data_IF_740026597911
#
_entry.id   IF_740026597911
#
_cell.length_a   1.000
_cell.length_b   1.000
_cell.length_c   1.000
_cell.angle_alpha   90.00
_cell.angle_beta   90.00
_cell.angle_gamma   90.00
#
_symmetry.space_group_name_H-M   'P 1'
#
loop_
_entity.id
_entity.type
_entity.pdbx_description
1 polymer ?
#
# COMPACT_ATOMS: atom_id res chain seq x y z
N UNK A 1 41.14 -7.15 50.02
CA UNK A 1 39.29 -7.15 50.96
C UNK A 1 39.30 -6.64 50.04
N UNK A 2 39.76 -5.05 49.45
CA UNK A 2 39.65 -4.18 47.96
C UNK A 2 39.02 -4.97 46.98
N UNK A 3 39.91 -5.30 46.32
CA UNK A 3 40.02 -6.32 45.18
C UNK A 3 38.97 -7.08 45.12
N UNK A 4 38.56 -8.07 46.20
CA UNK A 4 37.58 -8.83 46.41
C UNK A 4 35.94 -8.24 46.27
N UNK A 5 35.91 -6.82 46.69
CA UNK A 5 34.87 -6.09 46.56
C UNK A 5 34.62 -6.14 45.43
N UNK A 6 35.74 -5.21 44.37
CA UNK A 6 35.89 -4.72 42.93
C UNK A 6 35.39 -5.77 42.19
N UNK A 7 35.99 -7.31 42.00
CA UNK A 7 35.27 -8.43 41.47
C UNK A 7 34.08 -8.73 41.92
N UNK A 8 33.12 -8.56 43.24
CA UNK A 8 31.77 -8.91 42.93
C UNK A 8 31.35 -7.68 42.12
N UNK A 9 31.30 -6.92 42.01
CA UNK A 9 30.71 -5.70 41.48
C UNK A 9 30.75 -5.83 39.93
N UNK A 10 32.28 -6.46 39.57
CA UNK A 10 32.34 -7.23 38.28
C UNK A 10 31.38 -7.95 37.47
N UNK A 11 31.38 -8.68 38.50
CA UNK A 11 30.85 -10.31 38.46
C UNK A 11 29.24 -10.08 38.47
N UNK A 12 28.78 -9.01 39.25
CA UNK A 12 27.25 -8.88 39.24
C UNK A 12 27.00 -7.84 38.11
N UNK A 13 27.95 -6.87 37.41
CA UNK A 13 27.36 -6.19 36.43
C UNK A 13 27.50 -7.64 35.00
N UNK A 14 28.44 -8.40 34.98
CA UNK A 14 28.98 -9.51 34.30
C UNK A 14 27.24 -10.38 34.10
N UNK A 15 27.02 -10.74 35.01
CA UNK A 15 25.55 -11.64 35.26
C UNK A 15 24.32 -11.18 34.76
N UNK A 16 24.27 -9.59 35.01
CA UNK A 16 23.33 -8.84 34.78
C UNK A 16 23.08 -8.84 33.16
N UNK A 17 24.09 -8.52 32.20
CA UNK A 17 24.75 -8.08 31.08
C UNK A 17 24.25 -9.65 29.79
N UNK A 18 24.74 -10.80 31.15
CA UNK A 18 24.53 -12.14 30.85
C UNK A 18 22.95 -12.86 30.64
N UNK A 19 22.36 -12.35 31.19
CA UNK A 19 20.96 -12.60 31.63
C UNK A 19 20.11 -11.76 30.52
N UNK A 20 20.30 -10.71 30.32
CA UNK A 20 19.41 -10.08 29.31
C UNK A 20 20.16 -10.35 27.82
N UNK A 21 21.24 -11.02 27.43
CA UNK A 21 21.63 -11.85 26.43
C UNK A 21 20.78 -12.90 26.19
N UNK A 22 20.92 -13.98 27.17
CA UNK A 22 20.63 -14.89 27.17
C UNK A 22 18.93 -15.20 26.99
N UNK A 23 18.22 -14.18 27.77
CA UNK A 23 17.01 -13.95 27.58
C UNK A 23 16.48 -13.67 25.64
N UNK A 24 17.13 -12.54 25.49
CA UNK A 24 17.27 -12.31 24.01
C UNK A 24 16.55 -13.04 23.14
N UNK A 25 17.12 -14.23 22.94
CA UNK A 25 16.60 -15.07 22.14
C UNK A 25 15.39 -15.23 22.15
N UNK A 26 14.83 -15.90 23.55
CA UNK A 26 13.19 -15.96 23.54
C UNK A 26 12.53 -14.93 23.00
N UNK A 27 12.92 -13.76 23.45
CA UNK A 27 12.23 -12.59 23.68
C UNK A 27 11.98 -12.21 21.53
N UNK A 28 12.89 -12.66 21.36
CA UNK A 28 12.95 -12.83 19.91
C UNK A 28 12.21 -13.77 18.90
N UNK A 29 12.55 -14.87 19.52
CA UNK A 29 11.81 -15.92 18.78
C UNK A 29 10.12 -15.83 19.32
N UNK A 30 9.85 -15.56 20.32
CA UNK A 30 8.02 -15.02 20.62
C UNK A 30 7.82 -13.29 19.45
N UNK A 31 8.33 -12.72 18.90
CA UNK A 31 8.11 -11.53 18.38
C UNK A 31 7.97 -12.27 16.87
N UNK A 32 9.13 -12.90 16.48
CA UNK A 32 9.08 -13.11 15.05
C UNK A 32 8.13 -14.61 14.89
N UNK A 33 8.19 -15.54 15.93
CA UNK A 33 6.51 -16.55 16.46
C UNK A 33 5.54 -16.02 15.91
N UNK A 34 4.78 -14.41 16.50
CA UNK A 34 3.73 -13.88 16.38
C UNK A 34 3.61 -13.29 14.87
N UNK A 35 4.23 -12.81 14.14
CA UNK A 35 4.95 -12.31 12.68
C UNK A 35 4.76 -13.68 11.50
N UNK A 36 4.95 -14.82 12.04
CA UNK A 36 5.03 -15.83 10.78
C UNK A 36 3.63 -16.10 10.18
N UNK A 37 2.88 -15.61 9.60
CA UNK A 37 2.30 -15.49 8.66
C UNK A 37 2.51 -17.22 7.65
N UNK A 38 2.08 -17.62 7.59
CA UNK A 38 2.27 -18.82 6.45
C UNK A 38 1.61 -18.46 5.44
N UNK A 39 1.35 -17.86 4.58
CA UNK A 39 1.06 -17.04 2.87
C UNK A 39 1.27 -17.89 2.33
N UNK A 40 2.79 -18.94 2.10
CA UNK A 40 3.28 -19.97 1.30
C UNK A 40 2.38 -21.64 1.37
N UNK A 41 1.25 -21.41 1.35
CA UNK A 41 0.65 -22.63 1.55
C UNK A 41 -0.14 -22.23 0.04
N UNK A 42 0.55 -22.79 -1.35
CA UNK A 42 0.25 -22.64 -2.46
C UNK A 42 -0.53 -24.12 -2.81
N UNK A 43 -1.53 -24.52 -2.11
CA UNK A 43 -1.97 -25.47 -2.88
C UNK A 43 -3.78 -25.53 -3.33
N UNK A 44 -3.43 -26.70 -4.47
CA UNK A 44 -5.29 -26.23 -5.49
C UNK A 44 -5.82 -26.57 -4.22
N UNK A 45 -6.82 -25.25 -4.21
CA UNK A 45 -8.04 -25.06 -3.10
C UNK A 45 -7.53 -24.34 -2.05
N UNK A 46 -7.04 -24.24 -1.90
CA UNK A 46 -6.07 -23.20 -0.33
C UNK A 46 -7.17 -21.72 -1.10
N UNK A 47 -8.39 -21.43 -0.46
CA UNK A 47 -8.74 -20.50 -0.10
C UNK A 47 -8.46 -19.16 0.76
N UNK A 48 -7.48 -18.56 0.19
CA UNK A 48 -6.38 -17.57 1.14
C UNK A 48 -7.63 -16.63 1.96
N UNK A 49 -8.29 -16.24 1.34
CA UNK A 49 -9.48 -14.81 1.72
C UNK A 49 -10.23 -15.35 2.98
N UNK A 50 -10.52 -16.75 3.38
CA UNK A 50 -11.87 -17.38 4.03
C UNK A 50 -10.47 -17.76 5.95
N UNK A 51 -9.03 -17.88 5.38
CA UNK A 51 -8.62 -18.56 6.90
C UNK A 51 -7.39 -17.21 7.35
N UNK A 52 -7.74 -16.33 6.31
CA UNK A 52 -6.13 -15.26 6.60
C UNK A 52 -6.50 -14.93 8.09
N UNK A 53 -5.53 -15.47 8.91
CA UNK A 53 -5.25 -14.81 10.63
C UNK A 53 -4.66 -13.65 9.97
N UNK A 54 -5.50 -12.26 10.45
CA UNK A 54 -4.77 -11.08 10.08
C UNK A 54 -3.63 -11.17 10.93
N UNK A 55 -2.44 -11.66 11.15
CA UNK A 55 -1.27 -11.36 12.25
C UNK A 55 -0.85 -9.44 11.56
N UNK A 56 -0.61 -8.59 12.52
CA UNK A 56 -0.25 -7.61 12.92
C UNK A 56 1.35 -7.91 12.54
N UNK A 57 1.52 -7.13 11.24
CA UNK A 57 2.68 -7.46 11.01
C UNK A 57 3.40 -5.94 11.66
N UNK A 58 3.89 -6.07 12.48
CA UNK A 58 5.28 -5.07 13.27
C UNK A 58 6.00 -4.21 12.47
N UNK A 59 6.87 -4.86 11.10
CA UNK A 59 7.74 -4.36 10.83
C UNK A 59 7.88 -4.02 9.39
N UNK A 60 6.62 -4.60 9.08
CA UNK A 60 6.37 -3.77 7.40
C UNK A 60 5.20 -2.63 7.67
N UNK A 61 5.30 -1.90 7.46
CA UNK A 61 4.16 -0.41 6.99
C UNK A 61 3.04 -1.43 5.90
N UNK A 62 2.03 -1.46 6.59
CA UNK A 62 0.83 -2.22 5.83
C UNK A 62 0.86 -1.07 4.54
N UNK A 63 1.28 -1.37 3.24
CA UNK A 63 1.14 -0.60 1.98
C UNK A 63 -0.56 -0.72 1.87
N UNK A 64 -1.11 -0.06 2.22
CA UNK A 64 -2.30 0.42 1.80
C UNK A 64 -2.88 0.05 0.34
N UNK A 65 -3.72 -0.71 0.02
CA UNK A 65 -4.11 -1.10 -1.36
C UNK A 65 -4.43 0.69 -2.09
N UNK A 66 -3.42 0.97 -2.81
CA UNK A 66 -4.13 2.07 -3.78
C UNK A 66 -4.96 1.44 -4.68
N UNK A 67 -6.54 1.64 -4.22
CA UNK A 67 -7.44 1.15 -4.97
C UNK A 67 -7.16 2.10 -5.98
N UNK A 68 -7.23 2.53 -7.65
CA UNK A 68 -7.16 2.91 -8.19
C UNK A 68 -8.30 2.57 -9.73
N UNK A 69 -8.78 3.54 -10.00
CA UNK A 69 -9.59 2.92 -11.12
C UNK A 69 -9.13 3.14 -12.52
N UNK A 70 -9.42 1.72 -12.98
CA UNK A 70 -8.87 1.63 -14.26
C UNK A 70 -9.78 2.61 -15.49
N UNK A 71 -10.79 3.22 -15.00
CA UNK A 71 -11.43 4.47 -16.16
C UNK A 71 -11.47 5.63 -16.06
N UNK A 72 -10.93 6.32 -15.03
CA UNK A 72 -11.14 7.45 -14.73
C UNK A 72 -9.27 7.93 -14.30
N UNK A 73 -8.63 6.13 -13.83
CA UNK A 73 -7.29 6.34 -13.40
C UNK A 73 -7.38 7.17 -11.73
N UNK A 74 -8.13 8.32 -10.96
CA UNK A 74 -8.73 8.17 -10.01
C UNK A 74 -8.55 7.09 -8.96
N UNK A 75 -7.42 7.58 -7.77
CA UNK A 75 -7.98 6.75 -6.61
C UNK A 75 -9.04 6.28 -5.53
N UNK A 76 -9.01 5.50 -4.99
CA UNK A 76 -10.31 5.75 -3.92
C UNK A 76 -11.27 5.01 -4.61
N UNK A 77 -11.61 4.16 -5.69
CA UNK A 77 -12.66 3.56 -6.03
C UNK A 77 -12.59 2.23 -7.23
N UNK A 78 -13.21 1.55 -7.59
CA UNK A 78 -13.11 0.69 -8.71
C UNK A 78 -14.27 0.73 -9.77
N UNK A 79 -13.52 0.52 -11.03
CA UNK A 79 -14.37 0.68 -12.16
C UNK A 79 -15.86 0.72 -12.29
N UNK A 80 -16.26 -0.06 -11.51
CA UNK A 80 -18.27 -0.42 -11.13
C UNK A 80 -18.58 0.88 -10.38
N UNK A 81 -17.81 1.08 -9.31
CA UNK A 81 -18.67 2.53 -8.41
C UNK A 81 -17.54 4.14 -9.26
N UNK A 82 -17.41 3.67 -10.34
CA UNK A 82 -16.79 5.35 -11.21
C UNK A 82 -17.85 6.01 -11.54
N UNK A 83 -18.28 7.18 -11.01
CA UNK A 83 -19.14 8.26 -11.56
C UNK A 83 -19.22 8.67 -13.23
N UNK A 84 -17.86 8.40 -13.33
CA UNK A 84 -17.80 8.69 -14.63
C UNK A 84 -18.31 7.64 -15.82
N UNK A 85 -18.03 6.70 -15.71
CA UNK A 85 -18.65 5.45 -16.01
C UNK A 85 -20.04 5.30 -16.00
N UNK A 86 -20.68 5.41 -14.58
CA UNK A 86 -22.06 5.56 -14.69
C UNK A 86 -23.13 6.76 -15.31
N UNK A 87 -22.12 7.37 -14.94
CA UNK A 87 -23.23 8.94 -15.43
C UNK A 87 -22.66 9.41 -17.23
N UNK A 88 -24.20 9.05 -17.64
CA UNK A 88 -24.02 9.48 -19.39
C UNK A 88 -23.69 11.38 -19.57
N UNK A 89 -23.73 12.16 -18.80
CA UNK A 89 -23.59 13.58 -18.32
C UNK A 89 -21.98 13.58 -18.38
N UNK A 90 -21.08 12.90 -17.72
CA UNK A 90 -19.82 13.28 -17.23
C UNK A 90 -18.49 12.08 -18.10
N UNK A 91 -19.81 11.59 -19.08
CA UNK A 91 -18.91 10.71 -19.84
C UNK A 91 -18.65 10.93 -21.65
N UNK A 92 -18.82 11.86 -21.90
CA UNK A 92 -18.19 12.32 -23.24
C UNK A 92 -17.19 14.07 -23.39
N UNK A 93 -15.90 14.17 -22.79
CA UNK A 93 -14.91 14.62 -23.79
C UNK A 93 -14.43 13.74 -25.04
N UNK A 94 -14.75 13.75 -25.75
CA UNK A 94 -14.58 13.03 -27.28
C UNK A 94 -13.11 12.65 -27.11
N UNK A 95 -12.67 12.31 -26.54
CA UNK A 95 -10.87 11.99 -27.11
C UNK A 95 -11.05 11.74 -28.64
N UNK A 96 -10.77 12.56 -28.88
CA UNK A 96 -10.49 12.35 -30.45
C UNK A 96 -8.86 12.22 -30.25
N UNK A 97 -8.72 11.03 -31.29
CA UNK A 97 -7.40 10.58 -31.27
C UNK A 97 -6.68 12.24 -32.33
N UNK A 98 -5.18 12.48 -32.16
CA UNK A 98 -4.58 13.87 -32.73
C UNK A 98 -3.45 13.54 -32.63
N UNK A 99 -2.68 13.47 -33.84
CA UNK A 99 -1.45 13.36 -33.49
C UNK A 99 -0.26 14.63 -33.18
N UNK A 100 0.44 14.14 -31.78
CA UNK A 100 1.51 14.67 -30.70
C UNK A 100 1.25 16.27 -31.15
N UNK A 101 1.29 16.87 -32.12
CA UNK A 101 1.85 18.46 -32.25
C UNK A 101 0.68 19.51 -32.91
N UNK A 102 -0.66 18.48 -32.85
CA UNK A 102 -1.79 19.77 -32.97
C UNK A 102 -2.61 20.10 -31.84
N UNK A 103 -1.70 21.03 -31.41
CA UNK A 103 -2.80 22.23 -30.51
C UNK A 103 -4.02 22.77 -31.52
N UNK A 104 -4.81 22.36 -30.93
CA UNK A 104 -6.47 22.66 -31.99
C UNK A 104 -6.92 23.76 -31.31
N UNK A 105 -6.11 25.07 -32.43
CA UNK A 105 -6.69 26.19 -31.84
C UNK A 105 -7.58 26.80 -32.70
N UNK A 106 -8.79 26.20 -32.47
CA UNK A 106 -10.02 26.74 -32.97
C UNK A 106 -11.27 26.14 -32.10
N UNK A 107 -11.84 26.35 -30.73
CA UNK A 107 -13.28 26.20 -30.64
C UNK A 107 -14.64 26.71 -30.78
N UNK A 108 -15.02 26.82 -32.39
CA UNK A 108 -15.63 27.85 -33.04
C UNK A 108 -16.94 27.02 -31.80
N UNK A 109 -17.40 27.64 -31.36
CA UNK A 109 -19.03 27.50 -30.65
C UNK A 109 -19.92 27.55 -31.44
N UNK A 110 -21.09 26.86 -30.94
CA UNK A 110 -22.32 26.29 -31.93
C UNK A 110 -23.08 28.20 -31.99
N UNK A 111 -22.97 28.53 -33.08
CA UNK A 111 -23.97 29.66 -33.77
C UNK A 111 -23.52 30.79 -34.20
N UNK A 112 -23.17 30.79 -35.38
CA UNK A 112 -22.98 31.64 -36.72
C UNK A 112 -23.74 31.08 -37.54
N UNK A 113 -25.12 31.89 -38.08
CA UNK A 113 -25.94 31.62 -39.07
C UNK A 113 -25.34 32.53 -39.97
N UNK A 114 -24.84 31.66 -41.22
CA UNK A 114 -24.02 32.14 -42.17
C UNK A 114 -25.09 32.72 -43.14
N UNK A 115 -25.05 34.30 -43.36
CA UNK A 115 -25.72 35.10 -44.18
C UNK A 115 -24.83 35.29 -45.88
N UNK A 116 -25.34 34.92 -46.71
CA UNK A 116 -24.88 35.26 -48.12
C UNK A 116 -24.60 36.91 -48.30
N UNK A 117 -22.95 37.47 -48.36
CA UNK A 117 -22.95 38.69 -48.92
C UNK A 117 -23.18 38.70 -50.39
N UNK A 118 -24.00 39.50 -50.60
CA UNK A 118 -24.34 39.97 -52.41
C UNK A 118 -23.05 40.93 -52.47
#
# INVERSE_FOLDING_TARGET
MEENEKLKIEIDALNKSFSTFSNGSAKLDNLLGLQRCVFDKAGLGYEEMNNVKHFNNFFVKKNEPKIVCNYCEKLGHVSTSCIYRNNLCFGKTRRIWVPKETFVTNLQGHKFKWVPKA
#
